data_IF_702570690089
#
_entry.id   IF_702570690089
#
_cell.length_a   1.000
_cell.length_b   1.000
_cell.length_c   1.000
_cell.angle_alpha   90.00
_cell.angle_beta   90.00
_cell.angle_gamma   90.00
#
_symmetry.space_group_name_H-M   'P 1'
#
loop_
_entity.id
_entity.type
_entity.pdbx_description
1 polymer ?
#
# COMPACT_ATOMS: atom_id res chain seq x y z
N UNK A 1 -17.75 13.00 15.83
CA UNK A 1 -17.78 13.16 14.31
C UNK A 1 -16.89 13.08 13.35
N UNK A 2 -16.25 11.80 13.89
CA UNK A 2 -15.72 11.39 12.73
C UNK A 2 -16.38 10.24 11.51
N UNK A 3 -17.84 10.08 12.35
CA UNK A 3 -18.55 9.21 11.43
C UNK A 3 -18.96 10.60 10.09
N UNK A 4 -19.29 11.47 10.39
CA UNK A 4 -19.47 12.61 9.47
C UNK A 4 -18.39 12.54 8.53
N UNK A 5 -17.26 12.78 8.80
CA UNK A 5 -16.24 13.24 8.31
C UNK A 5 -15.63 11.81 7.28
N UNK A 6 -16.23 10.30 7.26
CA UNK A 6 -16.08 9.08 6.63
C UNK A 6 -16.92 8.93 5.38
N UNK A 7 -18.59 9.69 6.05
CA UNK A 7 -19.48 9.79 5.30
C UNK A 7 -19.48 10.79 4.07
N UNK A 8 -18.65 11.67 4.33
CA UNK A 8 -18.01 12.64 3.15
C UNK A 8 -17.10 11.55 2.11
N UNK A 9 -17.79 12.53 0.58
CA UNK A 9 -16.85 11.89 -0.89
C UNK A 9 -15.58 11.96 -0.82
N UNK A 10 -14.60 11.02 -0.49
CA UNK A 10 -12.88 11.18 -0.90
C UNK A 10 -12.48 12.55 -1.87
N UNK A 11 -11.28 13.05 -1.41
CA UNK A 11 -11.09 14.71 -2.18
C UNK A 11 -9.48 13.96 -2.97
N UNK A 12 -9.51 14.26 -4.25
CA UNK A 12 -8.12 14.26 -4.64
C UNK A 12 -6.93 15.02 -3.56
N UNK A 13 -7.26 16.02 -3.00
CA UNK A 13 -6.05 16.06 -2.03
C UNK A 13 -6.08 15.65 -0.98
N UNK A 14 -7.12 14.63 -0.34
CA UNK A 14 -6.62 13.75 0.71
C UNK A 14 -5.69 12.71 0.32
N UNK A 15 -6.10 12.12 -0.90
CA UNK A 15 -5.05 11.29 -1.22
C UNK A 15 -3.57 11.63 -1.70
N UNK A 16 -3.88 12.64 -2.26
CA UNK A 16 -2.46 12.96 -2.51
C UNK A 16 -1.72 13.32 -1.07
N UNK A 17 -2.32 13.71 -0.12
CA UNK A 17 -2.00 14.22 1.09
C UNK A 17 -1.47 13.32 2.03
N UNK A 18 -1.83 12.00 1.62
CA UNK A 18 -2.31 10.85 2.29
C UNK A 18 -0.83 9.83 2.02
N UNK A 19 -0.68 9.85 0.44
CA UNK A 19 0.61 9.53 -0.41
C UNK A 19 1.99 10.34 0.12
N UNK A 20 1.92 11.51 0.34
CA UNK A 20 3.19 12.42 0.77
C UNK A 20 3.21 11.77 1.84
N UNK A 21 2.40 11.62 3.13
CA UNK A 21 2.63 11.34 4.14
C UNK A 21 2.96 9.26 4.52
N UNK A 22 3.29 8.64 3.64
CA UNK A 22 3.48 7.29 3.43
C UNK A 22 5.10 7.49 4.22
N UNK A 23 5.50 6.48 4.84
CA UNK A 23 6.84 6.53 5.41
C UNK A 23 7.79 6.39 4.10
N UNK A 24 9.21 7.15 4.13
CA UNK A 24 10.22 6.43 3.59
C UNK A 24 10.79 6.02 4.26
N UNK A 25 11.81 4.88 3.24
CA UNK A 25 12.57 4.37 3.17
C UNK A 25 12.70 2.79 3.93
N UNK A 26 10.94 2.29 3.97
CA UNK A 26 10.62 1.08 4.01
C UNK A 26 10.94 0.04 2.41
N UNK A 27 12.01 -1.21 2.46
CA UNK A 27 12.18 -1.94 1.40
C UNK A 27 10.66 -2.12 0.24
N UNK A 28 10.93 -2.54 -0.75
CA UNK A 28 10.03 -2.36 -1.05
C UNK A 28 9.33 -3.92 -0.39
N UNK A 29 7.90 -4.33 -0.33
CA UNK A 29 7.18 -5.21 0.46
C UNK A 29 7.26 -5.92 -1.00
N UNK A 30 6.80 -7.37 -0.90
CA UNK A 30 6.79 -8.29 -1.80
C UNK A 30 6.42 -7.77 -3.30
N UNK A 31 5.64 -6.85 -3.41
CA UNK A 31 4.58 -6.60 -4.67
C UNK A 31 5.86 -5.67 -5.27
N UNK A 32 6.63 -5.19 -5.13
CA UNK A 32 7.41 -4.20 -5.98
C UNK A 32 6.83 -2.62 -6.11
N UNK A 33 5.96 -2.38 -5.58
CA UNK A 33 4.95 -0.99 -5.58
C UNK A 33 6.18 -0.66 -4.19
N UNK A 34 6.79 0.49 -4.34
CA UNK A 34 7.59 0.80 -2.96
C UNK A 34 6.86 1.68 -2.72
N UNK A 35 7.27 2.72 -1.41
CA UNK A 35 6.30 3.39 -0.93
C UNK A 35 6.85 5.01 -1.94
N UNK A 36 8.36 4.83 -2.37
CA UNK A 36 8.79 5.75 -3.30
C UNK A 36 8.05 5.87 -4.61
N UNK A 37 7.03 5.09 -4.96
CA UNK A 37 6.68 5.16 -6.12
C UNK A 37 5.67 5.58 -6.50
N UNK A 38 4.70 5.49 -5.32
CA UNK A 38 3.68 6.02 -4.59
C UNK A 38 3.95 7.87 -4.50
N UNK A 39 4.66 7.82 -3.83
CA UNK A 39 5.47 9.62 -3.94
C UNK A 39 5.73 9.92 -5.05
N UNK A 40 6.79 9.31 -5.96
CA UNK A 40 7.13 9.97 -6.93
C UNK A 40 6.05 9.61 -7.84
N UNK A 41 5.07 9.16 -8.37
CA UNK A 41 4.16 9.87 -9.29
C UNK A 41 2.74 10.21 -8.49
N UNK A 42 3.07 10.69 -6.91
CA UNK A 42 1.37 10.97 -6.62
C UNK A 42 0.47 11.43 -7.23
N UNK A 43 0.72 12.84 -8.26
CA UNK A 43 0.01 13.71 -8.72
C UNK A 43 -0.63 12.34 -10.07
N UNK A 44 -0.25 11.77 -10.70
CA UNK A 44 -0.33 10.47 -11.81
C UNK A 44 -1.02 9.98 -11.42
N UNK A 45 -0.67 9.20 -10.15
CA UNK A 45 -1.76 7.87 -9.65
C UNK A 45 -3.35 8.49 -9.12
N UNK A 46 -3.30 9.28 -7.98
CA UNK A 46 -3.83 9.79 -7.31
C UNK A 46 -5.59 10.27 -8.35
N UNK A 47 -5.72 10.89 -8.63
CA UNK A 47 -6.88 10.83 -9.81
C UNK A 47 -7.57 9.56 -10.12
N UNK A 48 -6.63 8.48 -10.49
CA UNK A 48 -6.73 6.80 -11.05
C UNK A 48 -7.35 6.19 -9.53
N UNK A 49 -6.50 6.16 -8.25
CA UNK A 49 -6.58 5.96 -6.96
C UNK A 49 -8.11 6.53 -6.33
N UNK A 50 -8.33 7.58 -6.40
CA UNK A 50 -9.28 8.56 -6.20
C UNK A 50 -10.78 7.78 -6.72
N UNK A 51 -11.39 7.83 -8.40
CA UNK A 51 -12.03 7.21 -9.44
C UNK A 51 -12.09 5.66 -8.71
N UNK A 52 -11.33 4.97 -8.44
CA UNK A 52 -11.37 3.66 -8.19
C UNK A 52 -12.00 3.19 -6.77
N UNK A 53 -11.38 3.86 -5.61
CA UNK A 53 -12.34 4.52 -4.49
C UNK A 53 -13.29 4.92 -4.22
N UNK A 54 -14.27 5.81 -5.32
CA UNK A 54 -15.09 5.94 -5.56
C UNK A 54 -16.12 4.97 -6.16
N UNK A 55 -15.77 4.46 -6.89
CA UNK A 55 -16.17 3.02 -7.87
C UNK A 55 -16.43 1.83 -7.08
N UNK A 56 -15.58 1.89 -5.72
CA UNK A 56 -15.71 1.24 -4.73
C UNK A 56 -16.09 0.90 -3.68
N UNK A 57 -16.37 2.03 -3.66
CA UNK A 57 -17.70 2.74 -2.07
C UNK A 57 -19.01 2.90 -2.30
N UNK A 58 -18.89 3.11 -3.77
CA UNK A 58 -20.12 3.01 -4.90
C UNK A 58 -20.76 1.53 -4.90
N UNK A 59 -19.64 0.26 -4.83
CA UNK A 59 -20.09 -1.04 -5.22
C UNK A 59 -20.09 -1.95 -3.97
N UNK A 60 -19.75 -1.34 -3.07
CA UNK A 60 -19.26 -1.90 -1.82
C UNK A 60 -18.22 -3.02 -1.88
N UNK A 61 -17.18 -2.77 -3.14
CA UNK A 61 -16.02 -3.71 -3.46
C UNK A 61 -14.81 -3.10 -3.87
N UNK A 62 -13.58 -3.74 -3.73
CA UNK A 62 -12.65 -3.30 -4.24
C UNK A 62 -12.33 -4.07 -5.52
N UNK A 63 -11.75 -3.34 -6.12
CA UNK A 63 -10.98 -3.94 -7.78
C UNK A 63 -10.73 -5.61 -7.11
N UNK A 64 -10.65 -6.79 -8.15
CA UNK A 64 -10.22 -8.34 -7.84
C UNK A 64 -8.63 -8.16 -8.51
N UNK A 65 -7.97 -7.48 -8.88
CA UNK A 65 -6.81 -6.76 -8.83
C UNK A 65 -5.70 -6.59 -7.06
N UNK A 66 -6.51 -5.49 -7.08
CA UNK A 66 -5.94 -5.26 -5.42
C UNK A 66 -6.78 -6.21 -4.21
N UNK A 67 -6.76 -7.45 -4.82
CA UNK A 67 -6.78 -8.22 -3.60
C UNK A 67 -5.75 -9.48 -3.68
N UNK A 68 -5.46 -9.33 -5.18
CA UNK A 68 -3.93 -10.33 -5.13
C UNK A 68 -3.19 -9.96 -4.35
N UNK A 69 -2.46 -10.71 -3.26
CA UNK A 69 -1.07 -10.42 -2.85
C UNK A 69 -0.05 -11.38 -2.83
N UNK A 70 0.92 -11.29 -3.56
CA UNK A 70 2.09 -11.68 -3.55
C UNK A 70 2.91 -12.56 -2.52
N UNK A 71 2.79 -13.58 -1.97
CA UNK A 71 3.34 -14.35 -0.87
C UNK A 71 4.78 -14.78 -1.69
N UNK A 72 6.09 -13.98 -0.75
CA UNK A 72 7.54 -14.45 -1.11
C UNK A 72 7.82 -14.63 0.20
N UNK A 73 8.07 -15.49 0.09
CA UNK A 73 9.81 -16.48 1.02
C UNK A 73 10.48 -15.70 1.62
N UNK A 74 11.49 -15.12 1.90
CA UNK A 74 12.21 -14.54 2.33
C UNK A 74 13.13 -15.35 3.13
N UNK A 75 14.40 -15.78 2.90
CA UNK A 75 15.02 -16.84 3.17
C UNK A 75 15.89 -16.01 4.27
N UNK A 76 15.41 -17.00 5.72
CA UNK A 76 16.38 -16.52 7.01
C UNK A 76 18.04 -16.68 7.04
N UNK A 77 18.43 -15.24 6.93
CA UNK A 77 20.32 -15.96 7.46
C UNK A 77 20.38 -16.87 8.22
N UNK A 78 20.85 -18.52 7.65
CA UNK A 78 21.20 -19.50 8.61
C UNK A 78 21.87 -19.22 10.01
N UNK A 79 21.05 -19.74 10.79
CA UNK A 79 21.79 -19.63 12.37
C UNK A 79 22.97 -20.74 12.11
N UNK A 80 23.92 -19.81 12.43
CA UNK A 80 25.14 -20.69 13.14
C UNK A 80 25.06 -22.09 13.19
N UNK A 81 25.46 -23.01 12.74
CA UNK A 81 25.69 -24.74 13.30
C UNK A 81 26.56 -24.38 14.16
N UNK A 82 26.18 -24.71 15.59
CA UNK A 82 26.60 -24.79 16.62
C UNK A 82 27.46 -26.64 16.37
N UNK A 83 28.72 -26.22 15.90
CA UNK A 83 29.50 -27.35 15.51
C UNK A 83 29.80 -28.05 17.02
N UNK A 84 29.11 -29.15 17.36
CA UNK A 84 29.09 -29.63 18.43
C UNK A 84 30.41 -30.84 17.92
N UNK A 85 31.81 -30.32 18.68
CA UNK A 85 33.09 -31.29 18.17
C UNK A 85 32.74 -32.39 19.14
N UNK A 86 32.82 -33.16 18.46
CA UNK A 86 32.93 -34.93 19.12
C UNK A 86 34.98 -34.79 19.95
#
# INVERSE_FOLDING_TARGET
>A
DQIEALSRPLTLTEVEDAIRDLPGGKSPEADGLSNLYYKKYASTLAPHLLETFHQAMERGTLPTEMLLATIVTLPKPAKPTDSYKN
#
